data_IF_776835077948
#
_entry.id   IF_776835077948
#
_cell.length_a   1.000
_cell.length_b   1.000
_cell.length_c   1.000
_cell.angle_alpha   90.00
_cell.angle_beta   90.00
_cell.angle_gamma   90.00
#
_symmetry.space_group_name_H-M   'P 1'
#
loop_
_entity.id
_entity.type
_entity.pdbx_description
1 polymer ?
#
# COMPACT_ATOMS: atom_id res chain seq x y z
N UNK A 1 -30.14 6.34 -8.23
CA UNK A 1 -29.53 7.28 -9.11
C UNK A 1 -28.78 6.86 -10.36
N UNK A 2 -29.46 6.92 -11.19
CA UNK A 2 -29.14 6.81 -12.50
C UNK A 2 -28.08 7.18 -13.32
N UNK A 3 -26.88 7.95 -12.60
CA UNK A 3 -26.02 9.07 -13.37
C UNK A 3 -25.21 7.90 -13.58
N UNK A 4 -24.34 8.45 -14.89
CA UNK A 4 -23.21 7.40 -15.24
C UNK A 4 -22.03 8.41 -15.26
N UNK A 5 -21.06 7.92 -15.07
CA UNK A 5 -19.67 8.51 -14.86
C UNK A 5 -18.50 7.92 -15.26
N UNK A 6 -17.81 8.88 -16.22
CA UNK A 6 -16.65 8.60 -17.00
C UNK A 6 -15.51 8.86 -15.36
N UNK A 7 -14.46 8.03 -15.99
CA UNK A 7 -12.92 8.05 -14.94
C UNK A 7 -11.83 7.60 -15.58
N UNK A 8 -11.12 8.65 -15.24
CA UNK A 8 -10.08 8.24 -15.33
C UNK A 8 -9.05 8.01 -14.36
N UNK A 9 -8.47 7.63 -14.72
CA UNK A 9 -7.09 6.59 -14.29
C UNK A 9 -5.81 7.03 -14.63
N UNK A 10 -4.79 7.73 -13.84
CA UNK A 10 -3.36 7.81 -14.05
C UNK A 10 -2.47 7.11 -13.11
N UNK A 11 -1.93 5.80 -13.44
CA UNK A 11 -1.47 5.03 -13.14
C UNK A 11 0.28 5.44 -12.73
N UNK A 12 0.53 6.10 -11.48
CA UNK A 12 1.86 5.94 -11.19
C UNK A 12 3.04 5.39 -10.32
N UNK A 13 2.30 4.31 -9.97
CA UNK A 13 2.60 3.36 -9.06
C UNK A 13 2.58 2.06 -9.82
N UNK A 14 3.60 1.06 -10.39
CA UNK A 14 4.05 0.21 -10.96
C UNK A 14 2.45 -1.11 -10.71
N UNK A 15 2.12 -1.76 -11.78
CA UNK A 15 1.10 -2.63 -11.76
C UNK A 15 1.56 -3.90 -10.91
N UNK A 16 0.78 -4.65 -10.06
CA UNK A 16 1.38 -5.65 -9.76
C UNK A 16 2.84 -5.72 -8.62
N UNK A 17 2.68 -4.43 -8.27
CA UNK A 17 3.64 -3.84 -7.12
C UNK A 17 3.61 -4.77 -5.55
N UNK A 18 2.67 -4.69 -5.34
CA UNK A 18 2.26 -5.49 -3.79
C UNK A 18 2.22 -4.51 -2.80
N UNK A 19 1.68 -3.16 -3.45
CA UNK A 19 1.48 -2.22 -3.12
C UNK A 19 0.07 -1.55 -2.26
N UNK A 20 -1.06 -2.18 -2.87
CA UNK A 20 -2.29 -2.47 -3.05
C UNK A 20 -2.82 -1.11 -4.13
N UNK A 21 -2.62 -0.55 -5.15
CA UNK A 21 -2.44 0.25 -5.87
C UNK A 21 -3.71 -0.16 -6.00
N UNK A 22 -4.59 -0.94 -6.74
CA UNK A 22 -5.99 -1.19 -7.23
C UNK A 22 -7.10 -0.97 -5.91
N UNK A 23 -6.56 -1.26 -5.00
CA UNK A 23 -7.33 -0.96 -3.68
C UNK A 23 -7.67 0.05 -3.59
N UNK A 24 -6.19 0.94 -3.61
CA UNK A 24 -6.44 2.33 -3.12
C UNK A 24 -7.33 3.19 -4.38
N UNK A 25 -7.03 2.95 -5.43
CA UNK A 25 -7.91 3.34 -6.49
C UNK A 25 -9.58 3.11 -6.34
N UNK A 26 -9.90 1.47 -6.04
CA UNK A 26 -11.13 1.53 -5.83
C UNK A 26 -11.54 2.16 -4.33
N UNK A 27 -11.19 2.87 -3.18
CA UNK A 27 -11.03 3.38 -2.32
C UNK A 27 -11.35 4.60 -2.41
N UNK A 28 -10.87 5.26 -3.66
CA UNK A 28 -10.79 6.76 -3.69
C UNK A 28 -11.95 6.53 -4.88
N UNK A 29 -12.35 6.17 -5.91
CA UNK A 29 -13.52 6.05 -6.29
C UNK A 29 -14.65 5.94 -5.45
N UNK A 30 -14.57 5.33 -4.44
CA UNK A 30 -16.07 5.10 -3.57
C UNK A 30 -15.99 6.71 -2.65
N UNK A 31 -14.84 7.23 -2.40
CA UNK A 31 -14.97 8.31 -1.20
C UNK A 31 -15.57 9.37 -2.77
N UNK A 32 -15.08 9.66 -3.92
CA UNK A 32 -15.66 10.27 -4.94
C UNK A 32 -16.98 10.14 -4.88
N UNK A 33 -17.09 9.06 -5.26
CA UNK A 33 -18.79 8.87 -5.27
C UNK A 33 -19.79 9.08 -3.98
N UNK A 34 -19.09 8.71 -3.07
CA UNK A 34 -20.17 9.05 -2.33
C UNK A 34 -20.05 10.79 -1.79
N UNK A 35 -19.24 11.17 -1.88
CA UNK A 35 -19.23 12.92 -1.94
C UNK A 35 -20.45 13.53 -3.10
N UNK A 36 -19.74 13.07 -3.95
CA UNK A 36 -20.92 13.45 -5.26
C UNK A 36 -22.71 12.54 -4.61
N UNK A 37 -22.78 11.75 -4.67
CA UNK A 37 -24.13 11.31 -4.18
C UNK A 37 -24.58 12.24 -2.78
N UNK A 38 -23.98 12.47 -1.54
CA UNK A 38 -24.49 12.73 -0.24
C UNK A 38 -24.91 14.72 -0.87
N UNK A 39 -23.90 14.78 -1.85
CA UNK A 39 -23.94 16.71 -2.18
C UNK A 39 -24.91 16.71 -2.93
N UNK A 40 -25.35 15.83 -3.74
CA UNK A 40 -26.95 15.63 -4.85
C UNK A 40 -28.06 15.58 -4.10
N UNK A 41 -27.95 14.78 -2.89
CA UNK A 41 -29.24 14.37 -2.31
C UNK A 41 -29.56 14.80 -1.33
N UNK A 42 -30.91 15.51 -2.12
CA UNK A 42 -31.97 15.66 -0.80
C UNK A 42 -32.50 14.27 0.18
N UNK A 43 -31.88 13.14 -0.23
CA UNK A 43 -32.69 11.82 0.47
C UNK A 43 -31.24 11.69 1.59
N UNK A 44 -31.54 10.50 2.16
CA UNK A 44 -31.00 9.68 3.34
C UNK A 44 -29.44 9.89 2.51
N UNK A 45 -28.14 9.97 2.94
CA UNK A 45 -27.01 10.34 2.87
C UNK A 45 -26.15 8.88 3.00
N UNK A 46 -25.77 8.87 2.06
CA UNK A 46 -24.84 7.07 2.33
C UNK A 46 -23.70 7.44 3.42
N UNK A 47 -23.96 6.42 4.54
CA UNK A 47 -23.30 6.54 5.55
C UNK A 47 -22.13 5.80 5.25
N UNK A 48 -20.80 6.37 6.16
CA UNK A 48 -19.44 5.85 6.42
C UNK A 48 -19.49 4.18 6.78
N UNK A 49 -20.35 3.50 7.05
CA UNK A 49 -21.22 2.47 7.72
C UNK A 49 -20.81 1.53 6.76
N UNK A 50 -22.10 1.70 5.90
CA UNK A 50 -22.40 1.69 4.29
C UNK A 50 -21.38 1.59 3.48
N UNK A 51 -20.18 2.41 2.94
CA UNK A 51 -19.37 2.85 2.29
C UNK A 51 -18.34 1.38 2.88
N UNK A 52 -18.03 0.80 4.03
CA UNK A 52 -17.13 -0.30 4.35
C UNK A 52 -17.82 -1.07 4.18
N UNK A 53 -19.21 -1.90 3.56
CA UNK A 53 -19.86 -2.28 3.40
C UNK A 53 -19.61 -3.15 2.04
N UNK A 54 -19.74 -1.91 1.21
CA UNK A 54 -19.24 -1.84 -0.25
C UNK A 54 -18.19 -2.12 -0.38
N UNK A 55 -16.93 -1.33 0.49
CA UNK A 55 -15.42 -2.09 0.05
C UNK A 55 -14.97 -3.28 0.83
N UNK A 56 -15.61 -3.83 1.62
CA UNK A 56 -15.70 -5.65 1.97
C UNK A 56 -15.89 -6.24 0.81
N UNK A 57 -16.71 -5.50 0.09
CA UNK A 57 -17.23 -6.86 -1.25
C UNK A 57 -16.64 -6.46 -2.79
N UNK A 58 -15.84 -5.60 -2.51
CA UNK A 58 -14.93 -4.85 -3.70
C UNK A 58 -13.29 -5.62 -3.69
N UNK A 59 -12.96 -5.92 -1.96
CA UNK A 59 -11.58 -6.92 -2.01
C UNK A 59 -11.44 -6.46 -0.50
N UNK A 60 -10.66 -7.67 -0.17
CA UNK A 60 -9.79 -7.52 1.06
C UNK A 60 -9.35 -6.31 1.42
N UNK A 61 -8.51 -5.67 0.76
CA UNK A 61 -7.65 -4.18 1.05
C UNK A 61 -8.26 -3.34 1.01
N UNK A 62 -9.35 -3.08 0.01
CA UNK A 62 -10.44 -1.95 0.08
C UNK A 62 -10.84 -1.30 1.29
N UNK A 63 -11.16 -2.02 2.40
CA UNK A 63 -11.19 -1.02 3.65
C UNK A 63 -10.42 -0.35 4.38
N UNK A 64 -9.24 -1.09 4.24
CA UNK A 64 -7.59 -0.71 4.70
C UNK A 64 -7.38 0.66 3.49
N UNK A 65 -7.39 0.69 2.66
CA UNK A 65 -7.56 1.92 1.47
C UNK A 65 -8.32 2.55 2.06
N UNK A 66 -9.46 2.32 1.83
CA UNK A 66 -10.50 3.57 2.56
C UNK A 66 -10.38 4.13 3.78
N UNK A 67 -9.89 3.69 4.89
CA UNK A 67 -9.40 4.14 6.48
C UNK A 67 -7.83 4.93 5.99
N UNK A 68 -7.36 4.53 5.48
CA UNK A 68 -6.37 5.46 4.68
C UNK A 68 -4.95 6.14 6.37
N UNK A 69 -5.09 4.71 7.36
CA UNK A 69 -4.06 4.97 8.23
C UNK A 69 -3.51 3.59 8.48
N UNK A 70 -2.60 4.10 9.61
CA UNK A 70 -1.54 2.80 10.31
C UNK A 70 -2.62 1.99 11.14
N UNK A 71 -2.89 0.60 10.45
CA UNK A 71 -3.92 -0.31 10.50
C UNK A 71 -3.04 -1.95 11.18
N UNK A 72 -3.68 -2.65 12.02
CA UNK A 72 -3.54 -4.06 12.30
C UNK A 72 -4.65 -4.44 11.21
N UNK A 73 -4.37 -5.51 10.36
CA UNK A 73 -5.43 -5.97 9.81
C UNK A 73 -5.40 -7.27 10.48
N UNK A 74 -6.55 -8.38 9.54
CA UNK A 74 -7.22 -10.08 10.31
C UNK A 74 -7.93 -10.15 9.61
N UNK A 75 -8.32 -11.49 9.69
CA UNK A 75 -9.34 -12.68 8.77
C UNK A 75 -9.37 -11.94 7.27
N UNK A 76 -10.14 -12.33 6.89
CA UNK A 76 -9.92 -11.56 5.39
C UNK A 76 -10.10 -10.32 5.23
N UNK A 77 -9.17 -9.21 5.77
CA UNK A 77 -9.15 -8.15 5.96
C UNK A 77 -10.27 -6.87 6.71
N UNK A 78 -11.50 -8.17 6.87
CA UNK A 78 -12.60 -7.38 7.65
C UNK A 78 -12.40 -6.78 8.82
N UNK A 79 -11.26 -7.23 9.96
CA UNK A 79 -11.63 -7.10 11.24
C UNK A 79 -10.25 -5.76 11.09
N UNK A 80 -10.17 -4.85 11.44
CA UNK A 80 -9.44 -3.74 11.15
C UNK A 80 -9.25 -2.58 12.36
N UNK A 81 -8.00 -2.91 13.15
CA UNK A 81 -7.90 -1.95 14.18
C UNK A 81 -6.82 -1.45 14.22
N UNK A 82 -6.94 -0.04 14.52
CA UNK A 82 -5.78 1.12 14.47
C UNK A 82 -4.34 0.67 15.18
N UNK A 83 -3.69 0.88 14.33
CA UNK A 83 -2.27 1.25 15.30
C UNK A 83 -1.44 2.05 15.43
N UNK A 84 -0.84 2.42 16.55
CA UNK A 84 -0.33 3.54 16.74
C UNK A 84 1.56 3.26 16.32
N UNK A 85 1.73 3.61 15.32
CA UNK A 85 2.86 3.55 14.74
C UNK A 85 3.21 5.07 15.02
N UNK A 86 4.29 5.40 15.09
CA UNK A 86 5.15 7.13 15.06
C UNK A 86 5.18 7.03 13.08
N UNK A 87 5.22 8.10 12.77
CA UNK A 87 4.57 8.64 11.59
C UNK A 87 5.95 9.46 11.52
N UNK A 88 6.62 9.04 12.18
CA UNK A 88 8.39 9.91 11.85
C UNK A 88 9.23 9.47 11.07
N UNK A 89 8.41 8.17 10.21
CA UNK A 89 9.60 7.45 9.73
C UNK A 89 10.03 7.89 8.28
N UNK A 90 11.08 7.57 7.27
CA UNK A 90 10.90 7.83 6.23
C UNK A 90 10.88 6.37 5.35
N UNK A 91 10.49 6.17 4.36
CA UNK A 91 10.29 4.93 3.61
C UNK A 91 11.01 5.00 2.29
N UNK A 92 12.05 3.86 1.74
CA UNK A 92 12.30 3.54 0.79
C UNK A 92 11.31 2.87 -0.02
N UNK A 93 10.67 2.86 -0.93
CA UNK A 93 10.11 1.55 -2.05
C UNK A 93 11.38 1.19 -2.87
N UNK A 94 11.28 0.14 -3.38
CA UNK A 94 12.56 -0.13 -5.00
C UNK A 94 11.55 -1.22 -5.26
N UNK A 95 11.10 -1.64 -6.56
CA UNK A 95 9.87 -1.99 -7.28
C UNK A 95 11.59 -2.67 -8.60
N UNK A 96 11.62 -3.93 -8.38
CA UNK A 96 12.48 -4.14 -10.15
C UNK A 96 11.81 -4.05 -11.21
N UNK A 97 10.97 -3.66 -11.11
CA UNK A 97 10.05 -3.15 -12.53
C UNK A 97 9.44 -4.72 -13.15
N UNK A 98 9.09 -5.71 -12.07
CA UNK A 98 8.41 -7.24 -12.50
C UNK A 98 7.00 -7.35 -11.59
N UNK A 99 6.11 -7.24 -12.31
CA UNK A 99 4.43 -7.32 -11.92
C UNK A 99 4.89 -9.54 -11.36
N UNK A 100 4.32 -9.07 -10.38
CA UNK A 100 3.84 -10.43 -10.01
C UNK A 100 2.91 -10.46 -9.53
N UNK A 101 2.24 -11.87 -10.55
CA UNK A 101 0.56 -12.24 -9.73
C UNK A 101 0.63 -12.57 -8.56
N UNK A 102 -0.28 -12.15 -7.71
CA UNK A 102 -0.65 -12.47 -6.13
C UNK A 102 -0.98 -14.13 -6.55
N UNK A 103 -1.91 -14.55 -7.39
CA UNK A 103 -1.91 -15.68 -7.48
C UNK A 103 -1.11 -16.66 -7.34
N UNK A 104 -0.65 -16.45 -8.22
CA UNK A 104 1.25 -17.15 -8.63
C UNK A 104 1.93 -17.25 -7.30
N UNK A 105 2.14 -16.17 -6.64
CA UNK A 105 2.56 -16.14 -5.25
C UNK A 105 2.50 -17.13 -4.11
N UNK A 106 1.01 -17.30 -4.04
CA UNK A 106 0.39 -17.75 -3.21
C UNK A 106 0.02 -19.40 -3.91
N UNK A 107 0.55 -19.71 -5.12
CA UNK A 107 -0.06 -21.02 -5.42
C UNK A 107 1.75 -22.03 -5.38
N UNK A 108 2.82 -21.38 -4.90
CA UNK A 108 3.88 -21.67 -4.43
C UNK A 108 4.29 -21.59 -3.24
N UNK A 109 3.25 -21.10 -2.35
CA UNK A 109 3.37 -20.84 -0.76
C UNK A 109 3.04 -22.12 -0.46
N UNK A 110 3.93 -23.09 0.62
CA UNK A 110 4.11 -24.25 0.87
C UNK A 110 3.40 -24.22 2.63
N UNK A 111 3.85 -22.95 3.27
CA UNK A 111 3.20 -23.02 4.94
C UNK A 111 3.74 -21.50 5.24
N UNK A 112 3.17 -21.27 6.80
CA UNK A 112 3.35 -20.00 7.28
C UNK A 112 4.88 -20.87 7.73
N UNK A 113 5.46 -20.08 7.40
CA UNK A 113 7.06 -19.47 8.38
C UNK A 113 6.84 -18.68 9.90
N UNK A 114 6.76 -19.71 10.83
CA UNK A 114 6.30 -19.60 11.82
C UNK A 114 8.24 -19.31 12.68
N UNK A 115 8.81 -19.77 11.91
CA UNK A 115 10.72 -19.36 12.53
C UNK A 115 10.59 -17.47 12.15
N UNK A 116 10.05 -16.85 12.79
CA UNK A 116 9.66 -15.83 13.27
C UNK A 116 11.35 -15.96 14.05
N UNK A 117 12.33 -16.41 13.79
CA UNK A 117 13.61 -16.13 14.48
C UNK A 117 13.38 -14.58 14.67
N UNK A 118 13.96 -14.79 16.12
CA UNK A 118 13.42 -12.89 16.70
C UNK A 118 14.85 -12.38 16.30
N UNK A 119 14.94 -11.95 15.01
CA UNK A 119 16.13 -11.05 14.32
C UNK A 119 15.16 -9.99 14.98
N UNK A 120 15.82 -9.54 15.97
CA UNK A 120 15.73 -7.82 17.05
C UNK A 120 16.40 -7.13 16.11
N UNK A 121 16.94 -7.15 15.02
CA UNK A 121 17.41 -6.34 14.36
C UNK A 121 16.71 -5.71 13.32
N UNK A 122 15.17 -6.40 12.75
CA UNK A 122 14.44 -6.08 11.43
C UNK A 122 12.76 -5.62 12.42
N UNK A 123 12.99 -4.72 13.27
CA UNK A 123 11.62 -4.50 13.70
C UNK A 123 11.41 -3.02 14.25
N UNK A 124 10.04 -2.45 13.91
CA UNK A 124 9.96 -1.44 13.92
C UNK A 124 8.81 -0.94 15.34
N UNK A 125 9.89 -0.67 16.23
CA UNK A 125 9.50 -0.15 17.54
C UNK A 125 9.28 -1.63 18.05
N UNK A 126 8.24 -2.44 18.51
CA UNK A 126 7.94 -3.64 19.01
C UNK A 126 7.35 -4.83 18.12
N UNK A 127 7.17 -4.31 16.55
CA UNK A 127 6.53 -5.17 15.60
C UNK A 127 7.98 -5.49 14.61
N UNK A 128 7.91 -7.10 14.74
CA UNK A 128 9.01 -8.05 13.83
C UNK A 128 8.48 -7.69 12.50
N UNK A 129 9.40 -7.27 11.09
CA UNK A 129 8.78 -7.14 10.03
C UNK A 129 9.70 -8.49 9.61
N UNK A 130 8.17 -8.99 8.94
CA UNK A 130 8.71 -10.48 7.94
C UNK A 130 7.78 -10.56 7.24
N UNK A 131 7.47 -11.49 6.15
CA UNK A 131 6.54 -11.80 5.06
C UNK A 131 7.08 -13.53 4.89
N UNK A 132 5.32 -13.97 5.03
CA UNK A 132 5.63 -15.31 4.97
C UNK A 132 5.89 -15.76 3.54
N UNK A 133 5.04 -14.60 2.31
CA UNK A 133 4.97 -15.21 0.74
C UNK A 133 6.91 -15.08 0.15
N UNK A 134 7.28 -14.02 1.10
CA UNK A 134 8.66 -13.91 0.61
C UNK A 134 9.42 -14.64 0.16
N UNK A 135 9.70 -16.41 0.76
CA UNK A 135 10.01 -17.61 -0.29
C UNK A 135 9.24 -17.63 -1.39
N UNK A 136 8.09 -17.86 -1.20
CA UNK A 136 7.41 -17.64 -2.99
C UNK A 136 8.11 -16.82 -3.86
N UNK A 137 7.79 -15.64 -3.28
CA UNK A 137 8.19 -14.49 -4.57
C UNK A 137 9.44 -14.31 -4.98
N UNK A 138 10.59 -14.98 -4.25
CA UNK A 138 11.79 -15.09 -4.63
C UNK A 138 12.36 -16.40 -5.36
N UNK A 139 11.65 -17.07 -5.23
CA UNK A 139 11.46 -18.35 -6.29
C UNK A 139 11.22 -17.78 -7.93
N UNK A 140 10.52 -16.43 -7.70
CA UNK A 140 9.78 -16.08 -8.74
C UNK A 140 10.42 -15.35 -9.52
N UNK A 141 10.39 -14.28 -8.66
CA UNK A 141 11.40 -13.13 -9.35
C UNK A 141 12.64 -13.12 -8.03
N UNK A 142 13.92 -13.61 -8.36
CA UNK A 142 14.93 -13.71 -7.71
C UNK A 142 15.71 -12.23 -7.31
N UNK A 143 15.23 -11.32 -8.34
CA UNK A 143 15.82 -10.10 -7.83
C UNK A 143 15.34 -9.27 -6.52
N UNK A 144 14.16 -9.47 -6.16
CA UNK A 144 13.25 -9.38 -4.74
C UNK A 144 14.80 -9.69 -3.80
N UNK A 145 15.46 -10.91 -4.05
CA UNK A 145 16.29 -11.03 -2.78
C UNK A 145 17.67 -10.33 -3.11
N UNK A 146 18.11 -10.18 -4.02
CA UNK A 146 19.27 -8.68 -4.38
C UNK A 146 19.16 -7.47 -4.13
N UNK A 147 17.89 -6.80 -4.06
CA UNK A 147 17.70 -5.28 -3.28
C UNK A 147 17.33 -5.76 -1.77
N UNK A 148 16.60 -7.23 -0.81
CA UNK A 148 16.72 -6.86 0.44
C UNK A 148 17.80 -7.54 0.74
N UNK A 149 18.95 -7.79 0.34
CA UNK A 149 20.32 -8.18 0.54
C UNK A 149 21.17 -6.94 0.57
N UNK A 150 21.28 -5.92 -0.17
CA UNK A 150 21.56 -4.56 -0.19
C UNK A 150 20.79 -3.77 1.06
N UNK A 151 19.14 -3.71 0.58
CA UNK A 151 18.85 -3.06 1.81
C UNK A 151 19.28 -3.14 3.55
N UNK A 152 19.21 -4.73 3.23
CA UNK A 152 20.02 -5.11 4.87
C UNK A 152 21.32 -4.78 5.41
N UNK A 153 22.35 -4.26 4.19
CA UNK A 153 23.59 -4.03 4.49
C UNK A 153 23.94 -2.23 4.82
N UNK A 154 22.51 -1.87 4.81
CA UNK A 154 22.36 -0.31 4.39
C UNK A 154 22.77 0.32 5.91
N UNK A 155 23.50 1.16 6.11
CA UNK A 155 23.97 1.61 7.66
C UNK A 155 22.73 2.45 8.40
N UNK A 156 22.20 2.56 9.12
CA UNK A 156 20.99 2.80 10.17
C UNK A 156 20.00 2.63 9.74
N UNK A 157 19.55 1.23 8.67
CA UNK A 157 18.03 0.64 8.30
C UNK A 157 17.52 0.04 9.62
N UNK A 158 16.29 1.10 10.23
CA UNK A 158 15.87 0.37 11.38
C UNK A 158 15.20 -0.78 10.63
N UNK A 159 14.22 -1.19 9.68
CA UNK A 159 13.61 -2.42 9.58
C UNK A 159 13.57 -2.58 7.97
N UNK A 160 13.48 -3.36 7.22
CA UNK A 160 13.63 -3.82 5.67
C UNK A 160 12.62 -4.81 5.63
N UNK A 161 11.99 -5.44 4.32
CA UNK A 161 11.05 -6.25 3.98
C UNK A 161 10.57 -6.30 2.62
N UNK A 162 9.47 -7.13 1.70
CA UNK A 162 8.71 -6.73 1.06
C UNK A 162 7.31 -6.46 1.12
N UNK A 163 6.88 -5.93 0.56
CA UNK A 163 5.37 -5.23 0.68
C UNK A 163 4.49 -6.17 -0.05
N UNK A 164 3.14 -7.04 0.49
CA UNK A 164 2.29 -8.13 0.42
C UNK A 164 2.54 -9.17 -0.20
N UNK A 165 2.74 -9.92 -1.54
CA UNK A 165 2.85 -10.26 -2.73
C UNK A 165 4.13 -10.35 -3.90
N UNK A 166 4.40 -8.96 -3.53
CA UNK A 166 5.88 -8.27 -4.09
C UNK A 166 5.61 -7.53 -5.40
N UNK A 167 6.12 -7.49 -6.29
CA UNK A 167 7.86 -7.10 -5.99
C UNK A 167 8.49 -6.05 -5.31
N UNK A 168 7.66 -4.93 -4.77
CA UNK A 168 8.24 -3.86 -4.02
C UNK A 168 8.65 -4.77 -3.04
N UNK A 169 10.01 -3.85 -2.47
CA UNK A 169 11.01 -3.84 -1.22
C UNK A 169 10.98 -2.62 -0.42
N UNK A 170 10.72 -2.82 0.54
CA UNK A 170 11.02 -1.69 1.77
C UNK A 170 12.24 -1.32 2.14
N UNK A 171 12.31 0.08 2.82
CA UNK A 171 13.68 0.06 3.96
C UNK A 171 13.14 1.16 4.92
N UNK A 172 13.11 1.05 5.68
CA UNK A 172 12.24 2.41 7.19
C UNK A 172 13.67 2.63 7.57
N UNK A 173 13.58 4.19 7.72
CA UNK A 173 14.86 5.00 8.05
C UNK A 173 14.41 6.10 8.98
N UNK A 174 15.02 6.76 10.13
CA UNK A 174 14.65 7.83 10.55
C UNK A 174 15.08 9.08 9.92
N UNK A 175 15.92 9.49 9.27
CA UNK A 175 16.77 10.53 8.66
C UNK A 175 16.51 10.34 7.30
N UNK A 176 15.76 11.29 6.36
CA UNK A 176 16.01 11.05 4.83
C UNK A 176 17.93 11.25 4.53
N UNK A 177 18.56 11.82 4.86
CA UNK A 177 20.11 11.84 4.53
C UNK A 177 20.37 10.31 4.63
N UNK A 178 19.73 9.30 4.80
CA UNK A 178 20.31 7.91 4.72
C UNK A 178 19.70 6.83 4.00
N UNK A 179 19.15 7.58 3.41
CA UNK A 179 18.09 7.21 1.74
C UNK A 179 19.02 7.64 0.80
N UNK A 180 19.20 9.07 0.51
CA UNK A 180 19.84 10.09 -0.47
C UNK A 180 21.02 9.00 -1.18
N UNK A 181 21.95 8.28 -0.49
CA UNK A 181 22.81 7.62 -1.28
C UNK A 181 22.68 6.49 -2.04
N UNK A 182 21.67 5.77 -1.42
CA UNK A 182 21.01 4.62 -1.76
C UNK A 182 19.97 4.39 -2.61
N UNK A 183 19.76 5.73 -2.97
CA UNK A 183 18.44 6.50 -3.92
C UNK A 183 19.28 6.29 -5.70
N UNK A 184 20.19 6.63 -5.95
CA UNK A 184 21.12 6.85 -6.88
C UNK A 184 21.89 5.78 -7.36
N UNK A 185 21.99 4.46 -6.51
CA UNK A 185 21.96 3.60 -6.48
C UNK A 185 20.88 2.37 -7.64
N UNK A 186 19.67 2.95 -7.08
CA UNK A 186 18.79 1.72 -7.82
C UNK A 186 17.84 2.65 -9.15
N UNK A 187 18.68 3.98 -9.20
CA UNK A 187 17.54 4.83 -9.86
C UNK A 187 17.47 4.73 -11.66
N UNK A 188 18.78 4.06 -12.36
CA UNK A 188 18.65 3.46 -13.84
C UNK A 188 18.06 1.79 -13.68
N UNK A 189 17.51 1.42 -12.81
CA UNK A 189 16.90 0.10 -13.18
C UNK A 189 15.90 -0.22 -12.55
N UNK A 190 14.97 0.27 -11.70
CA UNK A 190 13.74 0.02 -10.69
C UNK A 190 12.98 1.31 -10.54
N UNK A 191 11.33 0.96 -10.34
CA UNK A 191 10.81 2.12 -10.09
C UNK A 191 11.58 2.58 -8.17
N UNK A 192 11.54 3.39 -7.78
CA UNK A 192 11.56 4.00 -6.61
C UNK A 192 11.37 5.31 -6.36
N UNK A 193 10.79 5.10 -4.86
CA UNK A 193 10.35 5.65 -4.67
C UNK A 193 10.94 6.27 -2.74
N UNK A 194 10.65 7.27 -2.48
CA UNK A 194 11.02 8.18 -0.95
C UNK A 194 10.55 8.81 -0.71
N UNK A 195 9.93 8.88 0.68
CA UNK A 195 8.83 9.65 1.61
C UNK A 195 8.49 9.74 2.79
N UNK A 196 7.79 10.32 3.27
CA UNK A 196 6.97 9.61 4.59
C UNK A 196 5.47 9.42 4.64
N UNK A 197 4.86 8.63 5.16
CA UNK A 197 3.76 8.20 5.20
C UNK A 197 3.07 9.11 6.36
N UNK A 198 1.74 9.86 5.09
CA UNK A 198 0.81 10.69 6.19
C UNK A 198 -0.43 9.86 6.05
N UNK A 199 -1.00 9.93 7.51
CA UNK A 199 -2.09 8.96 7.58
C UNK A 199 -3.39 10.40 6.93
N UNK A 200 -4.14 9.78 6.28
CA UNK A 200 -5.46 10.48 5.61
C UNK A 200 -6.52 10.10 5.99
N UNK A 201 -7.44 11.46 6.46
CA UNK A 201 -8.63 11.27 7.10
C UNK A 201 -9.65 11.29 5.37
N UNK A 202 -10.66 10.49 5.49
CA UNK A 202 -11.94 9.97 4.30
C UNK A 202 -12.36 11.38 3.99
N UNK A 203 -12.67 12.67 5.49
CA UNK A 203 -12.96 13.60 5.48
C UNK A 203 -11.99 14.54 4.63
N UNK A 204 -10.55 14.35 5.00
CA UNK A 204 -9.69 15.19 4.06
C UNK A 204 -8.87 15.08 2.81
N UNK A 205 -10.10 14.04 1.82
CA UNK A 205 -9.84 13.80 0.55
C UNK A 205 -10.29 15.41 -0.01
N UNK A 206 -9.45 16.46 -0.28
CA UNK A 206 -9.82 17.18 -1.28
C UNK A 206 -9.55 17.25 -2.59
N UNK A 207 -10.69 16.96 -3.69
CA UNK A 207 -10.94 17.07 -4.70
C UNK A 207 -10.09 18.28 -5.22
N UNK A 208 -8.76 18.27 -5.84
CA UNK A 208 -8.59 19.84 -6.39
C UNK A 208 -9.25 20.49 -7.16
N UNK A 209 -9.62 21.30 -7.54
CA UNK A 209 -10.65 22.15 -8.55
C UNK A 209 -10.10 21.47 -10.01
N UNK A 210 -9.04 20.81 -10.25
CA UNK A 210 -8.73 20.26 -11.29
C UNK A 210 -9.46 19.31 -11.93
N UNK A 211 -9.81 18.40 -10.06
CA UNK A 211 -10.82 17.25 -10.85
C UNK A 211 -12.19 17.59 -10.64
N UNK A 212 -12.40 19.07 -10.20
CA UNK A 212 -13.78 19.46 -10.52
C UNK A 212 -13.77 19.46 -11.78
N UNK A 213 -13.07 20.16 -12.79
CA UNK A 213 -13.08 20.59 -14.12
C UNK A 213 -13.19 19.64 -15.28
N UNK A 214 -12.67 17.73 -14.64
CA UNK A 214 -12.43 16.53 -15.57
C UNK A 214 -13.67 15.63 -15.23
N UNK A 215 -14.70 15.86 -14.46
CA UNK A 215 -15.86 15.61 -14.73
C UNK A 215 -17.02 16.14 -15.31
N UNK A 216 -16.61 15.86 -16.43
CA UNK A 216 -18.18 15.92 -18.13
C UNK A 216 -19.14 15.23 -17.16
N UNK A 217 -20.24 15.25 -16.61
CA UNK A 217 -21.73 14.52 -16.04
C UNK A 217 -22.10 14.82 -17.94
N UNK A 218 -22.62 13.54 -18.45
CA UNK A 218 -23.32 13.65 -19.60
C UNK A 218 -24.72 13.16 -18.82
#
# INVERSE_FOLDING_TARGET
WDKKFQIYLDKNIPIGAGLGGGSADAAATLILLRKLFNGESKRKELSISNLYKIANKLGSDVPACLASKSLKISGYGNKIKRNKLSNNYYYLLVNPNIQLSTKQVFSHFSYFSHDVTENKKNCLGNVSVYNSLLSSAITIAPQIHTILSILKQLPNIIAYGMSGSGSTCFGIFKDLKNILPVYNYFEDSNFIWYGRVKDYSVNRVRCSKMLENKFQIM
#
